data_IF_811251474547
#
_entry.id   IF_811251474547
#
_cell.length_a   1.000
_cell.length_b   1.000
_cell.length_c   1.000
_cell.angle_alpha   90.00
_cell.angle_beta   90.00
_cell.angle_gamma   90.00
#
_symmetry.space_group_name_H-M   'P 1'
#
loop_
_entity.id
_entity.type
_entity.pdbx_description
1 polymer ?
#
# COMPACT_ATOMS: atom_id res chain seq x y z
N UNK A 1 42.72 16.49 44.36
CA UNK A 1 43.48 16.69 43.13
C UNK A 1 44.76 17.30 43.20
N UNK A 2 45.50 15.99 43.06
CA UNK A 2 46.75 15.76 43.30
C UNK A 2 47.54 16.78 42.16
N UNK A 3 48.61 17.54 42.59
CA UNK A 3 49.15 18.40 41.92
C UNK A 3 50.21 17.69 40.89
N UNK A 4 49.79 17.83 39.65
CA UNK A 4 50.66 17.23 38.68
C UNK A 4 52.04 17.91 38.88
N UNK A 5 53.03 17.05 39.00
CA UNK A 5 54.77 17.37 39.58
C UNK A 5 55.11 17.84 38.14
N UNK A 6 54.72 18.02 36.85
CA UNK A 6 55.37 18.35 35.37
C UNK A 6 54.39 19.76 34.83
N UNK A 7 54.70 20.68 34.28
CA UNK A 7 54.45 22.02 33.74
C UNK A 7 53.50 21.36 33.10
N UNK A 8 52.21 22.12 32.71
CA UNK A 8 50.91 21.96 32.06
C UNK A 8 50.39 23.12 31.43
N UNK A 9 50.92 22.68 29.97
CA UNK A 9 49.71 24.54 29.05
C UNK A 9 49.11 24.65 29.71
N UNK A 10 48.46 26.00 29.23
CA UNK A 10 47.08 26.92 29.98
C UNK A 10 45.80 25.99 28.96
N UNK A 11 46.05 25.65 27.35
CA UNK A 11 45.25 25.01 27.12
C UNK A 11 45.45 23.73 26.26
N UNK A 12 45.46 23.10 27.30
CA UNK A 12 46.15 21.54 27.98
C UNK A 12 45.15 20.70 27.31
N UNK A 13 43.42 20.81 27.81
CA UNK A 13 42.59 19.76 27.15
C UNK A 13 42.12 20.15 25.96
N UNK A 14 42.45 21.36 25.04
CA UNK A 14 42.35 21.51 23.39
C UNK A 14 43.12 20.77 23.11
N UNK A 15 45.07 21.17 23.32
CA UNK A 15 45.78 20.21 22.81
C UNK A 15 46.09 18.61 22.94
N UNK A 16 45.30 17.90 23.90
CA UNK A 16 44.61 17.17 24.26
C UNK A 16 43.65 16.48 23.12
N UNK A 17 42.78 17.03 23.25
CA UNK A 17 42.02 17.06 21.92
C UNK A 17 42.86 17.03 20.33
N UNK A 18 43.32 17.83 20.37
CA UNK A 18 44.08 17.97 18.86
C UNK A 18 45.27 16.68 18.95
N UNK A 19 45.57 16.04 19.90
CA UNK A 19 46.59 14.95 19.98
C UNK A 19 45.44 13.88 19.44
N UNK A 20 44.82 13.70 20.06
CA UNK A 20 43.58 12.49 19.63
C UNK A 20 42.92 12.44 18.50
N UNK A 21 42.92 13.54 17.95
CA UNK A 21 42.36 13.64 16.68
C UNK A 21 43.05 12.63 15.58
N UNK A 22 44.48 13.25 15.88
CA UNK A 22 44.71 12.39 14.85
C UNK A 22 45.06 10.97 14.81
N UNK A 23 44.44 9.87 15.74
CA UNK A 23 44.18 8.93 15.90
C UNK A 23 45.68 8.13 16.00
N UNK A 24 47.01 8.77 16.54
CA UNK A 24 48.39 8.38 16.56
C UNK A 24 48.87 7.46 17.34
N UNK A 25 48.70 8.20 19.00
CA UNK A 25 48.73 7.06 19.83
C UNK A 25 48.39 5.80 20.43
N UNK A 26 49.29 4.83 20.61
CA UNK A 26 48.68 3.44 20.57
C UNK A 26 48.59 2.61 19.35
N UNK A 27 49.92 3.01 18.38
CA UNK A 27 49.52 2.38 17.39
C UNK A 27 50.96 2.22 16.84
N UNK A 28 51.33 1.16 16.08
CA UNK A 28 52.30 0.30 15.88
C UNK A 28 53.49 1.43 14.93
N UNK A 29 54.42 1.01 14.91
CA UNK A 29 55.73 1.87 14.18
C UNK A 29 55.11 1.66 12.44
N UNK A 30 55.83 2.97 12.46
CA UNK A 30 55.47 3.31 10.70
C UNK A 30 56.52 4.02 9.99
N UNK A 31 56.95 3.17 8.95
CA UNK A 31 58.48 3.25 8.31
C UNK A 31 58.73 5.20 7.87
N UNK A 32 58.06 5.43 8.06
CA UNK A 32 57.82 7.24 8.07
C UNK A 32 58.33 8.35 8.70
N UNK A 33 57.85 7.87 9.72
CA UNK A 33 58.55 8.64 10.78
C UNK A 33 59.94 7.81 11.96
N UNK A 34 59.98 6.55 11.42
CA UNK A 34 61.21 5.64 11.84
C UNK A 34 62.66 6.42 11.23
N UNK A 35 62.00 6.21 9.52
CA UNK A 35 63.14 7.07 9.17
C UNK A 35 63.78 8.86 9.32
N UNK A 36 62.80 9.16 9.62
CA UNK A 36 62.96 10.88 10.14
C UNK A 36 64.07 11.08 11.55
N UNK A 37 63.51 9.88 12.38
CA UNK A 37 64.08 9.45 13.60
C UNK A 37 65.38 9.52 13.60
N UNK A 38 65.92 8.35 12.17
CA UNK A 38 67.20 7.28 12.51
C UNK A 38 67.87 8.93 11.20
N UNK A 39 67.16 9.61 10.50
CA UNK A 39 68.24 10.82 9.73
C UNK A 39 68.39 11.41 10.60
N UNK A 40 68.04 12.17 11.84
CA UNK A 40 67.81 13.00 12.94
C UNK A 40 69.22 12.53 13.49
N UNK A 41 69.15 11.08 14.12
CA UNK A 41 70.00 10.58 15.16
C UNK A 41 71.70 10.74 13.89
N UNK A 42 71.46 10.38 13.37
CA UNK A 42 72.86 10.21 11.88
C UNK A 42 73.20 11.81 11.93
N UNK A 43 72.41 12.71 11.29
CA UNK A 43 72.56 13.99 11.51
C UNK A 43 73.05 14.83 12.07
N UNK A 44 72.44 14.78 13.36
CA UNK A 44 73.23 15.19 14.40
C UNK A 44 74.32 14.95 15.52
N UNK A 45 74.63 13.27 15.02
CA UNK A 45 75.92 12.27 15.95
C UNK A 45 75.38 12.06 17.66
N UNK A 46 73.85 11.88 17.46
CA UNK A 46 73.20 11.67 18.70
C UNK A 46 73.19 10.24 19.31
N UNK A 47 73.62 9.96 20.57
CA UNK A 47 72.76 8.78 20.60
C UNK A 47 71.81 8.21 20.52
N UNK A 48 70.81 9.18 20.78
CA UNK A 48 69.14 8.66 20.70
C UNK A 48 68.12 9.78 19.99
N UNK A 49 67.06 9.73 19.14
CA UNK A 49 66.33 10.00 18.28
C UNK A 49 65.04 9.95 19.01
N UNK A 50 63.87 10.45 19.01
CA UNK A 50 62.40 9.93 19.01
C UNK A 50 61.42 11.54 18.48
N UNK A 51 60.22 10.91 17.69
CA UNK A 51 59.12 11.45 17.38
C UNK A 51 58.40 10.79 18.99
N UNK A 52 58.19 12.10 20.11
CA UNK A 52 57.12 12.00 20.93
C UNK A 52 56.53 12.85 21.05
N UNK A 53 55.07 12.22 21.29
CA UNK A 53 53.83 12.44 21.74
C UNK A 53 53.27 12.81 23.52
N UNK A 54 52.91 13.70 23.66
CA UNK A 54 52.40 13.63 24.80
C UNK A 54 51.31 14.05 25.40
N UNK A 55 50.92 13.26 25.95
CA UNK A 55 49.80 12.27 26.55
C UNK A 55 49.49 12.77 27.67
N UNK A 56 47.98 12.90 28.52
CA UNK A 56 47.47 13.23 29.78
C UNK A 56 48.34 13.16 30.99
N UNK A 57 49.20 11.96 30.80
CA UNK A 57 50.60 11.25 32.17
C UNK A 57 51.18 10.48 31.58
N UNK A 58 51.29 10.27 30.27
CA UNK A 58 52.66 10.08 29.40
C UNK A 58 53.10 10.20 28.50
N UNK A 59 54.32 9.99 28.41
CA UNK A 59 55.52 11.01 27.23
C UNK A 59 55.13 9.20 26.18
N UNK A 60 54.38 9.24 25.18
CA UNK A 60 54.77 8.11 23.72
C UNK A 60 54.92 8.15 22.81
N UNK A 61 56.27 7.59 22.54
CA UNK A 61 57.02 7.34 21.43
C UNK A 61 56.57 6.67 19.64
N UNK A 62 55.82 7.29 19.28
CA UNK A 62 55.78 7.29 17.65
C UNK A 62 56.67 6.64 16.99
N UNK A 63 58.34 6.92 17.42
CA UNK A 63 59.47 6.26 16.46
C UNK A 63 60.41 6.86 17.36
N UNK A 64 61.51 5.83 17.33
CA UNK A 64 62.87 5.74 18.18
C UNK A 64 63.91 5.17 17.38
N UNK A 65 64.77 5.92 17.40
CA UNK A 65 66.15 5.09 17.91
C UNK A 65 66.93 5.27 18.74
N UNK A 66 67.71 4.55 19.17
CA UNK A 66 68.52 4.29 19.89
C UNK A 66 67.77 4.56 21.04
N UNK A 67 66.65 4.16 21.57
CA UNK A 67 66.24 3.72 22.58
C UNK A 67 64.69 2.52 22.77
N UNK A 68 64.79 1.88 23.56
CA UNK A 68 64.34 0.40 23.58
C UNK A 68 62.53 0.99 24.03
N UNK A 69 62.66 1.57 25.19
CA UNK A 69 61.33 2.02 25.73
C UNK A 69 60.24 2.25 25.25
N UNK A 70 59.11 2.07 24.84
CA UNK A 70 57.99 2.86 24.06
C UNK A 70 57.02 3.72 24.73
N UNK A 71 57.06 4.56 25.84
CA UNK A 71 57.13 5.28 26.60
C UNK A 71 57.70 5.89 28.00
N UNK A 72 57.39 6.91 28.27
CA UNK A 72 58.08 7.06 29.82
C UNK A 72 56.92 7.79 30.71
N UNK A 73 57.21 8.14 31.92
CA UNK A 73 56.07 9.12 32.70
C UNK A 73 56.67 10.33 32.03
N UNK A 74 54.82 11.28 31.91
CA UNK A 74 55.17 12.59 31.72
C UNK A 74 56.16 13.86 32.95
N UNK A 75 55.92 13.25 33.54
CA UNK A 75 56.54 13.87 34.85
C UNK A 75 58.43 13.77 34.62
N UNK A 76 58.99 13.01 34.43
CA UNK A 76 60.24 12.27 34.08
C UNK A 76 60.75 12.87 32.11
N UNK A 77 59.31 13.75 31.48
CA UNK A 77 59.49 14.16 29.86
C UNK A 77 60.53 15.15 30.03
N UNK A 78 61.21 15.36 28.87
CA UNK A 78 61.90 16.76 28.90
C UNK A 78 60.91 17.23 27.56
N UNK A 79 60.36 16.39 26.86
CA UNK A 79 59.66 17.01 25.77
C UNK A 79 58.20 17.69 26.10
N UNK A 80 57.66 16.97 27.29
CA UNK A 80 56.81 17.79 28.12
C UNK A 80 57.10 19.17 28.90
N UNK A 81 58.08 19.53 28.73
CA UNK A 81 58.80 21.32 28.85
C UNK A 81 58.95 21.47 27.43
N UNK A 82 59.35 20.84 26.38
CA UNK A 82 59.99 21.52 25.21
C UNK A 82 58.20 22.40 24.30
N UNK A 83 57.28 21.61 25.22
CA UNK A 83 55.87 21.91 24.33
C UNK A 83 55.26 23.03 24.98
N UNK A 84 55.64 23.84 25.58
CA UNK A 84 55.42 24.70 26.34
C UNK A 84 56.31 26.23 25.81
N UNK A 85 56.71 25.53 24.53
CA UNK A 85 57.52 26.47 23.79
C UNK A 85 57.66 26.69 22.41
N UNK A 86 57.90 27.71 21.63
CA UNK A 86 57.17 27.69 19.90
C UNK A 86 59.10 27.58 19.43
N UNK A 87 59.82 27.65 20.09
CA UNK A 87 61.54 27.56 19.52
C UNK A 87 61.64 25.76 19.82
N UNK A 88 62.66 25.57 19.29
CA UNK A 88 63.78 24.17 19.99
C UNK A 88 63.94 24.71 21.20
N UNK A 89 63.88 23.54 22.15
CA UNK A 89 64.34 23.82 23.47
C UNK A 89 65.41 23.33 23.30
N UNK A 90 66.87 23.52 23.69
CA UNK A 90 68.04 23.12 23.89
C UNK A 90 68.72 22.94 24.99
N UNK A 91 68.99 21.92 26.16
CA UNK A 91 69.48 21.96 27.00
C UNK A 91 70.78 21.23 26.82
N UNK A 92 72.13 22.19 26.97
CA UNK A 92 73.71 21.56 26.59
C UNK A 92 74.36 20.79 27.56
N UNK A 93 73.66 20.88 28.77
CA UNK A 93 74.38 19.87 30.10
C UNK A 93 72.91 19.96 30.84
N UNK A 94 72.09 19.13 31.26
CA UNK A 94 70.62 18.81 31.94
C UNK A 94 71.37 18.32 33.51
N UNK A 95 72.14 18.33 33.66
CA UNK A 95 72.87 18.47 35.15
C UNK A 95 73.51 19.62 35.00
N UNK A 96 73.11 20.94 34.60
CA UNK A 96 73.56 22.06 34.97
C UNK A 96 72.18 23.00 34.56
N UNK A 97 71.09 22.43 34.28
CA UNK A 97 69.53 22.72 34.01
C UNK A 97 69.11 22.43 35.09
N UNK A 98 68.21 23.74 35.74
CA UNK A 98 67.39 23.79 37.04
C UNK A 98 66.36 22.66 37.00
N UNK A 99 65.88 22.81 35.54
CA UNK A 99 64.42 21.97 35.61
C UNK A 99 64.42 20.24 35.42
N UNK A 100 66.07 19.77 35.14
CA UNK A 100 66.30 18.55 34.97
C UNK A 100 67.42 18.28 35.89
N UNK A 101 68.11 18.78 36.72
CA UNK A 101 68.99 18.48 37.35
C UNK A 101 68.62 17.37 38.08
N UNK A 102 67.66 17.09 38.57
CA UNK A 102 66.81 16.26 39.49
C UNK A 102 66.36 14.88 38.83
N UNK A 103 65.88 14.85 37.35
CA UNK A 103 65.13 14.15 36.87
C UNK A 103 65.65 12.40 37.15
N UNK A 104 65.13 11.76 36.91
CA UNK A 104 65.20 10.27 36.73
C UNK A 104 65.98 9.90 35.61
N UNK A 105 66.13 10.15 34.45
CA UNK A 105 66.46 10.44 33.08
C UNK A 105 68.15 10.97 32.99
N UNK A 106 68.23 11.87 33.80
CA UNK A 106 69.68 12.73 34.08
C UNK A 106 70.54 11.79 35.19
N UNK A 107 69.86 11.72 36.27
CA UNK A 107 69.96 10.91 37.52
C UNK A 107 70.76 9.23 37.22
N UNK A 108 70.04 8.78 36.45
CA UNK A 108 69.64 7.37 36.26
C UNK A 108 70.20 7.08 35.02
N UNK A 109 69.73 5.95 34.61
CA UNK A 109 69.75 5.69 32.94
C UNK A 109 68.70 6.28 32.20
N UNK A 110 68.63 6.73 31.26
CA UNK A 110 70.23 6.98 30.04
C UNK A 110 71.18 8.17 30.49
N UNK A 111 71.21 8.43 31.78
CA UNK A 111 72.28 9.61 31.87
C UNK A 111 71.78 10.96 30.66
N UNK A 112 71.19 11.35 30.39
CA UNK A 112 70.63 12.65 29.77
C UNK A 112 71.66 13.62 29.59
N UNK A 113 72.39 13.90 29.51
CA UNK A 113 73.42 15.27 29.19
C UNK A 113 72.55 16.22 28.46
N UNK A 114 72.92 15.86 26.68
CA UNK A 114 72.24 16.89 26.08
C UNK A 114 70.78 16.43 25.70
N UNK A 115 70.36 17.88 25.36
CA UNK A 115 69.06 17.59 25.16
C UNK A 115 68.50 18.78 23.70
N UNK A 116 68.06 18.06 22.91
CA UNK A 116 67.07 19.38 21.94
C UNK A 116 65.77 18.69 21.62
N UNK A 117 65.08 19.48 21.70
CA UNK A 117 63.31 19.06 21.52
C UNK A 117 62.43 20.33 20.39
N UNK A 118 62.50 19.86 18.90
CA UNK A 118 61.69 20.66 18.37
C UNK A 118 59.83 20.47 18.52
N UNK A 119 59.83 21.31 18.99
CA UNK A 119 57.90 21.15 18.79
C UNK A 119 57.23 20.93 17.60
N UNK A 120 56.74 19.80 17.86
CA UNK A 120 55.19 19.52 16.88
C UNK A 120 54.33 19.72 16.63
N UNK A 121 54.24 21.08 16.11
CA UNK A 121 53.01 22.31 16.41
C UNK A 121 52.33 21.56 15.08
N UNK A 122 50.90 21.85 15.53
CA UNK A 122 49.65 21.70 14.66
C UNK A 122 49.68 22.33 13.78
N UNK A 123 48.48 22.60 12.70
CA UNK A 123 48.02 23.94 12.06
C UNK A 123 46.98 24.83 12.71
N UNK A 124 46.41 23.82 13.59
CA UNK A 124 45.78 25.00 14.96
C UNK A 124 46.32 26.26 16.04
N UNK A 125 47.98 25.00 15.92
CA UNK A 125 48.34 26.02 16.63
C UNK A 125 48.92 25.44 18.38
N UNK A 126 48.86 24.15 18.20
CA UNK A 126 48.88 23.16 19.20
C UNK A 126 50.03 22.69 19.34
N UNK A 127 50.87 22.37 20.21
CA UNK A 127 52.27 21.50 20.68
C UNK A 127 51.64 20.07 21.00
N UNK A 128 52.04 19.23 19.99
CA UNK A 128 51.63 17.92 20.69
C UNK A 128 52.41 16.81 21.24
N UNK A 129 53.54 17.31 20.53
CA UNK A 129 54.78 16.59 20.77
C UNK A 129 56.08 17.19 20.80
N UNK A 130 57.15 16.22 20.90
CA UNK A 130 58.63 16.74 19.63
C UNK A 130 58.89 16.10 18.81
N UNK A 131 59.90 16.08 17.73
CA UNK A 131 61.44 15.62 17.67
C UNK A 131 62.14 16.04 18.23
N UNK A 132 62.56 14.96 18.66
CA UNK A 132 63.86 15.58 19.62
C UNK A 132 64.97 14.71 20.17
N UNK A 133 65.88 14.88 20.40
CA UNK A 133 67.29 14.52 19.96
C UNK A 133 68.59 14.39 21.40
N UNK A 134 68.58 13.55 21.88
CA UNK A 134 69.75 13.66 22.75
C UNK A 134 70.44 12.93 23.56
N UNK A 135 71.64 12.75 24.28
CA UNK A 135 72.89 12.33 23.94
C UNK A 135 73.68 12.09 25.90
N UNK A 136 73.92 10.77 25.81
CA UNK A 136 74.71 10.89 27.60
C UNK A 136 75.66 12.13 27.26
N UNK A 137 76.62 12.56 26.50
CA UNK A 137 77.69 13.38 26.50
C UNK A 137 77.04 14.87 26.47
N UNK A 138 77.54 15.89 27.30
CA UNK A 138 76.96 17.00 27.22
C UNK A 138 77.23 18.16 26.07
N UNK A 139 76.61 18.44 25.37
CA UNK A 139 77.44 19.53 24.28
C UNK A 139 77.44 20.88 24.74
N UNK A 140 78.15 21.48 25.17
CA UNK A 140 78.11 22.87 25.38
C UNK A 140 78.23 24.24 24.93
N UNK A 141 78.53 23.95 23.54
CA UNK A 141 77.98 25.24 22.67
C UNK A 141 76.66 24.91 22.18
N UNK A 142 75.82 24.03 22.47
CA UNK A 142 74.49 23.59 22.11
C UNK A 142 74.76 23.29 20.85
N UNK A 143 73.77 23.61 20.19
CA UNK A 143 73.20 23.38 18.94
C UNK A 143 73.40 24.77 18.16
N UNK A 144 74.16 24.89 16.54
CA UNK A 144 73.88 25.92 16.01
C UNK A 144 72.99 26.34 15.11
N UNK A 145 73.26 27.61 14.74
CA UNK A 145 71.47 28.30 14.33
C UNK A 145 70.94 27.20 13.06
N UNK A 146 71.91 26.43 11.99
CA UNK A 146 71.75 25.83 10.84
C UNK A 146 71.01 24.59 11.97
N UNK A 147 71.56 23.95 12.94
CA UNK A 147 71.04 22.65 13.46
C UNK A 147 70.11 22.91 14.47
N UNK A 148 69.59 23.71 14.79
CA UNK A 148 68.38 24.21 14.80
C UNK A 148 67.28 24.37 13.90
N UNK A 149 67.80 24.91 12.74
CA UNK A 149 66.77 25.04 11.83
C UNK A 149 66.52 23.36 10.96
N UNK A 150 67.69 22.87 11.23
CA UNK A 150 67.62 21.42 10.29
C UNK A 150 66.15 20.71 11.69
N UNK A 151 66.57 20.88 12.69
CA UNK A 151 65.84 19.72 13.60
C UNK A 151 64.45 20.72 13.94
N UNK A 152 64.37 21.96 13.27
CA UNK A 152 62.41 22.47 12.86
C UNK A 152 62.42 21.86 11.79
N UNK A 153 63.02 21.87 11.04
CA UNK A 153 62.43 21.52 8.99
C UNK A 153 62.12 19.56 9.22
N UNK A 154 62.86 18.92 10.31
CA UNK A 154 62.83 17.21 10.37
C UNK A 154 61.34 17.35 11.10
N UNK A 155 60.69 18.60 12.50
CA UNK A 155 59.82 18.39 13.07
C UNK A 155 58.76 18.96 12.15
N UNK A 156 58.98 20.10 11.37
CA UNK A 156 57.61 19.70 10.50
C UNK A 156 57.34 18.75 8.94
N UNK A 157 58.26 18.00 8.87
CA UNK A 157 58.19 17.06 8.05
C UNK A 157 57.42 15.76 8.82
N UNK A 158 57.18 15.90 10.00
CA UNK A 158 56.95 14.60 10.74
C UNK A 158 55.64 15.03 11.06
N UNK A 159 55.22 16.68 11.11
CA UNK A 159 53.75 17.00 11.20
C UNK A 159 52.99 16.62 9.98
N UNK A 160 53.75 17.21 8.70
CA UNK A 160 53.15 16.96 7.37
C UNK A 160 52.44 15.49 7.26
N UNK A 161 53.25 14.67 7.46
CA UNK A 161 53.27 13.10 7.44
C UNK A 161 52.23 12.75 8.58
N UNK A 162 51.84 13.42 9.81
CA UNK A 162 50.66 13.51 10.73
C UNK A 162 49.47 13.31 10.19
N UNK A 163 49.79 14.47 9.24
CA UNK A 163 48.67 15.76 8.62
C UNK A 163 47.54 14.97 7.82
N UNK A 164 48.49 14.15 6.55
CA UNK A 164 48.49 13.42 5.98
C UNK A 164 47.61 12.19 6.37
N UNK A 165 48.44 11.38 7.65
CA UNK A 165 47.86 10.11 8.32
C UNK A 165 46.40 10.48 8.60
N UNK A 166 46.00 11.86 9.38
CA UNK A 166 44.78 11.97 10.01
C UNK A 166 43.76 12.51 8.64
N UNK A 167 44.05 12.73 7.87
CA UNK A 167 43.38 13.89 6.39
C UNK A 167 43.03 11.61 5.67
N UNK A 168 43.77 11.05 5.81
CA UNK A 168 43.74 9.27 4.86
C UNK A 168 42.97 8.64 5.64
N UNK A 169 42.88 8.74 7.20
CA UNK A 169 41.95 8.15 7.58
C UNK A 169 40.29 8.86 7.78
N UNK A 170 40.28 9.49 7.91
CA UNK A 170 39.10 10.66 7.29
C UNK A 170 38.34 10.29 6.34
N UNK A 171 39.05 10.03 4.99
CA UNK A 171 38.41 10.47 3.72
C UNK A 171 38.36 8.50 3.59
N UNK A 172 38.94 7.18 4.24
CA UNK A 172 38.49 6.26 4.03
C UNK A 172 37.78 5.94 4.95
N UNK A 173 37.13 6.50 6.02
CA UNK A 173 35.68 6.39 6.29
C UNK A 173 34.76 6.99 5.94
N UNK A 174 34.73 7.92 5.36
CA UNK A 174 33.92 8.76 4.32
C UNK A 174 33.59 7.91 3.34
N UNK A 175 34.45 7.35 2.59
CA UNK A 175 34.10 6.66 1.50
C UNK A 175 33.64 5.14 1.86
N UNK A 176 34.08 4.54 2.57
CA UNK A 176 33.07 3.04 2.87
C UNK A 176 31.38 3.64 3.76
N UNK A 177 31.68 4.44 4.30
CA UNK A 177 29.60 4.97 4.37
C UNK A 177 29.63 5.21 3.17
N UNK A 178 30.26 5.96 2.18
CA UNK A 178 29.18 6.14 0.85
C UNK A 178 29.09 4.99 0.08
N UNK A 179 29.88 3.68 -0.06
CA UNK A 179 29.82 3.02 -0.39
C UNK A 179 28.65 1.74 0.24
N UNK A 180 28.62 2.10 1.71
CA UNK A 180 27.68 1.00 2.38
C UNK A 180 26.13 2.22 2.13
N UNK A 181 25.98 3.34 2.07
CA UNK A 181 24.54 3.92 1.84
C UNK A 181 24.12 4.10 0.52
N UNK A 182 25.69 4.21 -0.94
CA UNK A 182 25.07 3.67 -2.30
C UNK A 182 24.52 2.04 -2.11
N UNK A 183 25.20 1.32 -1.41
CA UNK A 183 24.60 -0.59 -1.15
C UNK A 183 23.42 -0.29 -0.85
N UNK A 184 22.91 0.12 -0.20
CA UNK A 184 21.50 -0.03 0.97
C UNK A 184 20.67 0.47 -0.22
N UNK A 185 21.28 1.75 -0.69
CA UNK A 185 20.10 2.44 -1.90
C UNK A 185 19.89 1.70 -3.33
N UNK A 186 20.66 0.79 -3.63
CA UNK A 186 20.45 0.63 -4.46
C UNK A 186 19.73 -1.35 -4.73
N UNK A 187 19.85 -1.66 -3.13
CA UNK A 187 18.84 -2.84 -3.04
C UNK A 187 17.67 -2.11 -2.75
N UNK A 188 17.40 -1.13 -1.97
CA UNK A 188 15.80 -0.88 -2.22
C UNK A 188 15.43 -0.15 -3.13
N UNK A 189 15.85 -0.01 -4.22
CA UNK A 189 15.70 0.43 -5.33
C UNK A 189 15.07 -0.37 -6.58
N UNK A 190 16.01 -1.55 -6.05
CA UNK A 190 15.44 -2.71 -6.94
C UNK A 190 14.13 -3.92 -6.33
N UNK A 191 14.78 -3.27 -5.18
CA UNK A 191 12.69 -4.12 -4.19
C UNK A 191 11.48 -3.25 -4.89
N UNK A 192 12.00 -1.83 -5.04
CA UNK A 192 10.93 -0.61 -5.53
C UNK A 192 10.69 -1.32 -7.01
N UNK A 193 11.69 -1.56 -8.03
CA UNK A 193 11.27 -1.51 -9.23
C UNK A 193 10.59 -3.25 -9.44
N UNK A 194 10.76 -4.35 -8.74
CA UNK A 194 10.31 -5.17 -9.02
C UNK A 194 9.10 -5.06 -8.15
N UNK A 195 8.70 -4.34 -7.14
CA UNK A 195 7.21 -4.70 -6.23
C UNK A 195 6.68 -3.63 -7.42
N UNK A 196 7.32 -2.44 -8.22
CA UNK A 196 6.16 -1.31 -8.65
C UNK A 196 5.31 -2.21 -10.01
N UNK A 197 6.61 -3.18 -11.09
CA UNK A 197 6.27 -4.40 -12.20
C UNK A 197 5.10 -5.10 -11.59
N UNK A 198 5.44 -5.83 -10.27
CA UNK A 198 3.73 -6.35 -9.63
C UNK A 198 2.82 -5.72 -9.90
N UNK A 199 3.05 -4.34 -8.93
CA UNK A 199 1.97 -3.39 -9.01
C UNK A 199 1.26 -2.86 -10.29
N UNK A 200 2.40 -3.16 -11.27
CA UNK A 200 1.55 -2.55 -12.78
C UNK A 200 0.61 -3.36 -12.97
N UNK A 201 0.86 -5.03 -12.99
CA UNK A 201 0.52 -6.19 -13.34
C UNK A 201 -0.95 -6.17 -12.83
N UNK A 202 -1.08 -6.06 -11.23
CA UNK A 202 -2.01 -5.99 -10.46
C UNK A 202 -3.28 -4.79 -11.29
N UNK A 203 -2.73 -3.86 -11.14
CA UNK A 203 -3.17 -2.87 -11.60
C UNK A 203 -4.09 -2.97 -12.89
N UNK A 204 -3.20 -3.46 -14.23
CA UNK A 204 -4.20 -4.11 -15.52
C UNK A 204 -5.10 -4.93 -15.22
N UNK A 205 -4.60 -6.17 -14.41
CA UNK A 205 -5.57 -6.91 -13.85
C UNK A 205 -6.86 -6.58 -13.42
N UNK A 206 -6.83 -5.95 -12.74
CA UNK A 206 -7.76 -4.96 -11.72
C UNK A 206 -8.67 -4.36 -13.24
N UNK A 207 -7.98 -3.25 -14.32
CA UNK A 207 -8.85 -2.54 -14.95
C UNK A 207 -9.65 -3.41 -15.87
N UNK A 208 -9.44 -4.45 -16.24
CA UNK A 208 -9.88 -5.42 -16.84
C UNK A 208 -10.98 -6.38 -16.36
N UNK A 209 -10.89 -6.67 -15.10
CA UNK A 209 -11.94 -6.79 -14.19
C UNK A 209 -12.93 -5.67 -13.82
N UNK A 210 -12.61 -4.51 -13.79
CA UNK A 210 -13.56 -3.38 -13.41
C UNK A 210 -14.37 -3.10 -14.98
N UNK A 211 -13.77 -3.31 -15.64
CA UNK A 211 -14.43 -2.93 -16.91
C UNK A 211 -15.13 -3.77 -17.37
N UNK A 212 -14.92 -5.30 -17.36
CA UNK A 212 -15.95 -6.45 -17.37
C UNK A 212 -17.07 -6.60 -16.46
N UNK A 213 -17.59 -5.90 -15.12
CA UNK A 213 -18.31 -5.43 -13.74
C UNK A 213 -18.76 -4.76 -14.40
N UNK A 214 -18.73 -3.36 -15.34
CA UNK A 214 -18.99 -2.23 -15.14
C UNK A 214 -19.95 -2.71 -17.00
N UNK A 215 -19.53 -3.77 -17.70
CA UNK A 215 -20.12 -4.19 -18.88
C UNK A 215 -21.54 -4.88 -18.08
N UNK A 216 -21.37 -5.78 -17.06
CA UNK A 216 -22.14 -6.73 -16.36
C UNK A 216 -23.10 -5.30 -15.71
N UNK A 217 -22.77 -4.03 -15.05
CA UNK A 217 -23.47 -4.11 -14.63
C UNK A 217 -24.15 -2.91 -15.84
N UNK A 218 -23.80 -2.45 -17.10
CA UNK A 218 -24.65 -2.16 -18.16
C UNK A 218 -25.34 -3.03 -18.64
N UNK A 219 -25.22 -4.26 -18.61
CA UNK A 219 -26.28 -5.13 -19.00
C UNK A 219 -27.71 -5.35 -18.23
N UNK A 220 -27.30 -5.50 -16.87
CA UNK A 220 -28.31 -5.48 -15.60
C UNK A 220 -29.02 -4.32 -15.65
N UNK A 221 -29.06 -3.28 -16.19
CA UNK A 221 -29.83 -1.99 -16.47
C UNK A 221 -30.83 -2.29 -18.14
N UNK A 222 -29.93 -2.62 -18.68
CA UNK A 222 -31.04 -3.04 -19.70
C UNK A 222 -32.28 -4.00 -19.82
N UNK A 223 -31.92 -5.35 -18.98
CA UNK A 223 -32.26 -6.54 -18.55
C UNK A 223 -33.64 -5.51 -17.40
N UNK A 224 -33.37 -4.93 -16.67
CA UNK A 224 -34.42 -4.07 -16.27
C UNK A 224 -35.44 -3.41 -16.86
N UNK A 225 -34.82 -2.46 -18.04
CA UNK A 225 -36.17 -1.85 -18.58
C UNK A 225 -36.78 -2.74 -19.76
N UNK A 226 -35.96 -3.93 -20.00
CA UNK A 226 -36.81 -5.35 -20.65
C UNK A 226 -37.98 -5.83 -19.57
N UNK A 227 -37.76 -6.30 -18.21
CA UNK A 227 -38.54 -6.66 -17.14
C UNK A 227 -39.77 -5.42 -17.15
N UNK A 228 -39.33 -4.17 -17.04
CA UNK A 228 -40.57 -2.96 -16.85
C UNK A 228 -41.45 -3.04 -17.82
N UNK A 229 -40.69 -2.89 -19.28
CA UNK A 229 -41.50 -3.22 -20.46
C UNK A 229 -42.77 -4.73 -20.84
N UNK A 230 -42.12 -5.62 -19.95
CA UNK A 230 -42.69 -6.95 -20.09
C UNK A 230 -43.81 -6.79 -18.94
N UNK A 231 -43.26 -6.47 -17.67
CA UNK A 231 -44.79 -5.90 -16.11
C UNK A 231 -45.74 -5.16 -17.08
N UNK A 232 -45.43 -4.03 -18.24
CA UNK A 232 -46.33 -2.92 -18.55
C UNK A 232 -47.31 -4.20 -18.84
N UNK A 233 -46.93 -4.87 -19.70
CA UNK A 233 -47.85 -5.74 -21.05
C UNK A 233 -48.60 -6.55 -20.46
N UNK A 234 -47.48 -7.47 -19.12
CA UNK A 234 -48.44 -8.75 -18.51
C UNK A 234 -49.60 -7.61 -18.07
N UNK A 235 -49.93 -6.40 -17.25
CA UNK A 235 -50.73 -5.91 -16.69
C UNK A 235 -51.76 -5.59 -17.07
N UNK A 236 -51.08 -5.18 -18.46
CA UNK A 236 -52.78 -4.49 -19.55
C UNK A 236 -53.33 -5.57 -20.16
N UNK A 237 -52.54 -7.14 -20.63
CA UNK A 237 -53.45 -8.59 -20.55
C UNK A 237 -54.20 -8.88 -19.41
N UNK A 238 -53.83 -8.59 -18.14
CA UNK A 238 -54.56 -9.21 -16.78
C UNK A 238 -55.66 -8.29 -17.34
N UNK A 239 -56.15 -6.70 -17.05
CA UNK A 239 -56.55 -6.09 -17.08
C UNK A 239 -58.06 -6.86 -18.65
N UNK A 240 -57.21 -6.36 -20.11
CA UNK A 240 -58.18 -7.12 -21.31
C UNK A 240 -58.75 -8.58 -20.60
N UNK A 241 -58.07 -9.32 -19.74
CA UNK A 241 -59.04 -10.62 -19.35
C UNK A 241 -59.96 -10.53 -18.10
N UNK A 242 -59.51 -9.51 -17.26
CA UNK A 242 -60.56 -9.19 -16.60
C UNK A 242 -61.90 -8.55 -16.90
N UNK A 243 -61.88 -7.77 -18.18
CA UNK A 243 -62.92 -6.91 -18.70
C UNK A 243 -63.68 -7.83 -19.48
N UNK A 244 -63.21 -9.08 -19.96
CA UNK A 244 -64.09 -10.17 -20.65
C UNK A 244 -64.54 -10.69 -19.81
N UNK A 245 -64.00 -11.44 -18.41
CA UNK A 245 -64.83 -12.24 -17.28
C UNK A 245 -65.91 -11.38 -17.30
N UNK A 246 -65.76 -9.87 -16.83
CA UNK A 246 -66.90 -9.39 -16.86
C UNK A 246 -67.92 -9.05 -17.56
N UNK A 247 -67.27 -8.77 -18.80
CA UNK A 247 -68.71 -9.07 -20.31
C UNK A 247 -68.90 -10.61 -20.55
N UNK A 248 -68.54 -11.67 -20.31
CA UNK A 248 -68.85 -12.86 -20.19
C UNK A 248 -70.10 -13.15 -18.74
N UNK A 249 -70.01 -12.39 -17.71
CA UNK A 249 -70.90 -12.57 -16.98
C UNK A 249 -71.96 -11.40 -17.00
N UNK A 250 -71.73 -10.70 -17.50
CA UNK A 250 -73.10 -10.13 -18.20
C UNK A 250 -73.34 -10.12 -19.17
N UNK A 251 -73.00 -11.03 -20.18
CA UNK A 251 -73.80 -11.73 -21.26
C UNK A 251 -74.55 -13.28 -20.59
N UNK A 252 -73.97 -13.57 -19.89
CA UNK A 252 -74.97 -15.11 -19.24
C UNK A 252 -75.52 -15.01 -18.72
N UNK A 253 -75.66 -13.54 -17.52
CA UNK A 253 -76.70 -13.30 -16.44
C UNK A 253 -77.81 -12.78 -17.29
N UNK A 254 -77.86 -11.89 -18.55
CA UNK A 254 -78.54 -11.84 -19.93
C UNK A 254 -79.68 -13.15 -20.29
N UNK A 255 -78.91 -13.91 -20.43
CA UNK A 255 -79.17 -15.56 -21.22
C UNK A 255 -79.99 -16.23 -19.97
N UNK A 256 -79.62 -15.84 -18.77
CA UNK A 256 -80.45 -16.72 -17.34
C UNK A 256 -82.08 -15.79 -17.88
N UNK A 257 -81.64 -14.41 -17.82
CA UNK A 257 -83.10 -13.63 -17.78
C UNK A 257 -83.92 -14.03 -18.83
N UNK A 258 -83.63 -14.29 -20.45
CA UNK A 258 -84.15 -14.82 -21.35
C UNK A 258 -84.78 -15.97 -21.15
N UNK A 259 -83.78 -17.00 -20.79
CA UNK A 259 -84.47 -18.42 -20.88
C UNK A 259 -85.63 -18.58 -19.15
N UNK A 260 -85.76 -17.82 -18.48
CA UNK A 260 -86.92 -17.41 -17.21
C UNK A 260 -87.89 -17.38 -17.98
N UNK A 261 -87.82 -16.07 -19.21
CA UNK A 261 -88.91 -15.79 -20.02
C UNK A 261 -89.47 -16.43 -20.95
N UNK A 262 -88.67 -17.70 -21.84
CA UNK A 262 -89.16 -18.46 -22.11
C UNK A 262 -89.75 -19.40 -21.64
N UNK A 263 -89.45 -20.40 -20.41
CA UNK A 263 -89.57 -20.87 -19.31
C UNK A 263 -91.12 -20.34 -18.94
N UNK A 264 -91.15 -18.91 -18.77
CA UNK A 264 -92.64 -18.57 -18.05
C UNK A 264 -93.89 -19.20 -19.15
N UNK A 265 -93.24 -18.60 -20.40
CA UNK A 265 -94.22 -18.82 -21.72
C UNK A 265 -94.45 -20.20 -21.61
N UNK A 266 -93.45 -21.11 -22.21
CA UNK A 266 -93.72 -22.19 -21.72
C UNK A 266 -94.45 -23.04 -20.97
N UNK A 267 -94.59 -22.76 -20.05
CA UNK A 267 -95.68 -22.94 -18.41
C UNK A 267 -96.73 -22.43 -19.24
N UNK A 268 -97.30 -21.22 -19.20
CA UNK A 268 -98.68 -21.07 -19.70
C UNK A 268 -99.23 -21.66 -21.14
N UNK A 269 -98.75 -21.51 -22.23
CA UNK A 269 -98.30 -22.74 -23.56
C UNK A 269 -99.14 -23.87 -22.57
N UNK A 270 -98.25 -24.68 -21.76
CA UNK A 270 -98.58 -26.16 -21.22
C UNK A 270 -99.89 -26.03 -20.53
N UNK A 271 -99.82 -24.52 -19.54
CA UNK A 271 -101.37 -24.51 -18.66
C UNK A 271 -102.61 -24.65 -19.61
N UNK A 272 -102.69 -23.54 -21.03
CA UNK A 272 -103.48 -23.47 -22.05
C UNK A 272 -103.61 -24.81 -23.19
N UNK A 273 -102.47 -25.79 -22.65
CA UNK A 273 -102.72 -27.21 -23.62
C UNK A 273 -103.43 -27.74 -22.62
N UNK A 274 -103.59 -27.70 -21.14
CA UNK A 274 -104.15 -28.87 -20.18
C UNK A 274 -105.17 -28.36 -20.70
N UNK A 275 -105.98 -27.08 -20.60
CA UNK A 275 -107.06 -26.78 -20.53
C UNK A 275 -107.81 -27.04 -21.64
N UNK A 276 -107.41 -26.80 -22.79
CA UNK A 276 -107.84 -27.16 -23.90
C UNK A 276 -107.97 -28.64 -23.91
N UNK A 277 -107.34 -29.54 -23.46
CA UNK A 277 -107.41 -30.65 -23.61
C UNK A 277 -108.65 -31.16 -22.71
N UNK A 278 -109.03 -30.73 -21.67
CA UNK A 278 -109.76 -30.53 -20.58
C UNK A 278 -111.38 -30.37 -21.67
N UNK A 279 -111.56 -29.13 -22.24
CA UNK A 279 -112.49 -28.18 -23.14
C UNK A 279 -112.71 -29.37 -23.73
N UNK A 280 -112.00 -30.01 -24.87
CA UNK A 280 -112.07 -30.95 -25.80
C UNK A 280 -112.76 -31.95 -25.31
N UNK A 281 -112.18 -32.76 -24.16
CA UNK A 281 -112.97 -33.76 -23.66
C UNK A 281 -114.19 -33.82 -23.59
N UNK A 282 -114.68 -32.48 -22.41
CA UNK A 282 -116.28 -31.93 -22.38
C UNK A 282 -116.84 -32.10 -23.53
N UNK A 283 -115.79 -31.48 -24.76
CA UNK A 283 -117.16 -31.59 -26.10
C UNK A 283 -117.06 -32.79 -26.87
N UNK A 284 -116.06 -33.80 -26.65
CA UNK A 284 -116.47 -34.98 -26.90
C UNK A 284 -117.41 -35.56 -26.27
N UNK A 285 -117.52 -35.61 -25.08
CA UNK A 285 -118.05 -36.36 -24.13
C UNK A 285 -119.70 -35.03 -24.40
N UNK A 286 -119.64 -34.29 -25.06
CA UNK A 286 -121.15 -33.92 -25.24
C UNK A 286 -121.65 -33.86 -26.67
N UNK A 287 -120.50 -34.40 -27.41
CA UNK A 287 -121.26 -34.62 -28.92
C UNK A 287 -121.36 -35.96 -28.81
N UNK A 288 -120.99 -37.03 -28.12
CA UNK A 288 -121.03 -38.63 -27.82
C UNK A 288 -122.46 -38.83 -27.44
N UNK A 289 -123.20 -38.04 -26.30
CA UNK A 289 -124.65 -37.78 -25.71
C UNK A 289 -126.15 -37.15 -26.92
N UNK A 290 -125.30 -36.33 -27.89
CA UNK A 290 -126.48 -35.70 -28.74
C UNK A 290 -126.20 -36.66 -29.89
N UNK A 291 -125.85 -38.00 -29.93
CA UNK A 291 -125.84 -39.01 -31.28
C UNK A 291 -125.74 -38.89 -32.42
N UNK A 292 -126.27 -39.10 -33.48
CA UNK A 292 -126.12 -38.98 -34.95
C UNK A 292 -125.67 -37.49 -35.23
N UNK A 293 -126.54 -36.26 -35.17
CA UNK A 293 -126.21 -34.83 -35.37
C UNK A 293 -124.97 -34.44 -34.68
N UNK A 294 -124.35 -35.66 -34.22
CA UNK A 294 -123.23 -34.92 -32.50
C UNK A 294 -121.80 -35.52 -34.00
N UNK A 295 -122.08 -36.03 -34.36
CA UNK A 295 -120.51 -36.99 -35.25
C UNK A 295 -119.39 -35.97 -35.55
N UNK A 296 -120.07 -35.34 -36.48
CA UNK A 296 -119.27 -34.05 -36.83
C UNK A 296 -118.57 -33.57 -35.47
N UNK A 297 -119.29 -32.72 -34.97
CA UNK A 297 -118.44 -32.14 -33.73
C UNK A 297 -117.53 -33.31 -32.50
N UNK A 298 -117.54 -34.47 -32.52
CA UNK A 298 -117.18 -35.08 -31.82
C UNK A 298 -115.63 -35.46 -32.94
N UNK A 299 -115.50 -35.69 -33.95
CA UNK A 299 -114.41 -35.59 -34.69
C UNK A 299 -113.48 -34.63 -34.49
N UNK A 300 -114.03 -33.42 -34.44
CA UNK A 300 -113.59 -32.03 -34.16
C UNK A 300 -112.90 -31.72 -32.51
N UNK A 301 -113.94 -32.53 -32.00
CA UNK A 301 -113.33 -32.57 -30.53
C UNK A 301 -111.96 -33.75 -30.31
N UNK A 302 -112.24 -34.37 -30.77
CA UNK A 302 -111.04 -35.42 -30.94
C UNK A 302 -109.66 -34.73 -31.66
N UNK A 303 -109.70 -34.04 -32.49
CA UNK A 303 -108.54 -33.44 -33.21
C UNK A 303 -108.00 -32.54 -32.32
N UNK A 304 -108.61 -31.70 -31.78
CA UNK A 304 -108.54 -30.38 -30.83
C UNK A 304 -107.62 -31.24 -29.43
N UNK A 305 -108.28 -32.30 -29.02
CA UNK A 305 -107.92 -32.93 -27.85
C UNK A 305 -106.44 -33.52 -28.36
N UNK A 306 -106.07 -34.18 -29.66
CA UNK A 306 -104.76 -34.88 -29.81
C UNK A 306 -103.81 -33.40 -30.17
N UNK A 307 -104.40 -32.34 -30.52
CA UNK A 307 -103.29 -31.04 -31.10
C UNK A 307 -103.19 -30.54 -29.95
N UNK A 308 -103.93 -30.33 -28.53
CA UNK A 308 -103.87 -30.15 -27.22
C UNK A 308 -102.94 -31.10 -26.48
N UNK A 309 -102.85 -32.62 -26.59
CA UNK A 309 -101.78 -33.13 -26.22
C UNK A 309 -100.36 -32.66 -26.93
N UNK A 310 -99.92 -33.12 -28.24
CA UNK A 310 -99.25 -32.74 -29.08
C UNK A 310 -98.47 -31.30 -28.64
N UNK A 311 -99.11 -30.19 -28.20
CA UNK A 311 -98.42 -28.92 -27.38
C UNK A 311 -97.97 -29.36 -26.70
N UNK A 312 -98.95 -30.04 -25.77
CA UNK A 312 -98.37 -30.36 -24.41
C UNK A 312 -96.62 -31.04 -24.29
N UNK A 313 -96.80 -31.87 -25.25
CA UNK A 313 -95.41 -32.84 -25.20
C UNK A 313 -94.48 -32.12 -25.97
N UNK A 314 -94.61 -31.10 -26.89
CA UNK A 314 -93.84 -30.05 -27.13
C UNK A 314 -93.57 -28.79 -26.42
N UNK A 315 -94.09 -28.48 -25.55
CA UNK A 315 -93.99 -27.84 -24.17
C UNK A 315 -92.71 -27.93 -23.15
N UNK A 316 -93.43 -29.84 -22.92
CA UNK A 316 -92.48 -30.57 -21.61
C UNK A 316 -90.90 -30.82 -22.68
N UNK A 317 -90.93 -30.77 -24.03
CA UNK A 317 -89.61 -30.86 -24.51
C UNK A 317 -88.53 -29.51 -24.65
N UNK A 318 -89.36 -28.63 -24.68
CA UNK A 318 -89.16 -27.08 -24.34
C UNK A 318 -88.99 -26.86 -22.85
N UNK A 319 -89.10 -27.28 -21.76
CA UNK A 319 -88.97 -27.21 -20.80
C UNK A 319 -87.81 -27.87 -20.29
N UNK A 320 -87.49 -29.10 -21.15
CA UNK A 320 -86.34 -30.49 -21.02
C UNK A 320 -84.94 -29.25 -21.24
N UNK A 321 -85.06 -28.91 -22.51
CA UNK A 321 -84.13 -28.34 -23.23
C UNK A 321 -84.01 -27.03 -22.48
N UNK A 322 -84.80 -25.69 -22.26
CA UNK A 322 -84.46 -24.88 -21.12
C UNK A 322 -83.36 -25.58 -19.76
N UNK A 323 -83.89 -26.39 -18.97
CA UNK A 323 -82.97 -26.79 -17.80
C UNK A 323 -81.66 -27.14 -18.19
N UNK A 324 -81.36 -27.58 -19.44
CA UNK A 324 -79.82 -28.18 -19.79
C UNK A 324 -79.14 -27.02 -20.55
N UNK A 325 -79.81 -25.89 -21.07
CA UNK A 325 -79.62 -24.53 -21.06
C UNK A 325 -79.03 -24.05 -19.85
N UNK A 326 -80.20 -23.97 -18.23
CA UNK A 326 -79.69 -23.42 -17.67
C UNK A 326 -78.29 -23.97 -16.70
N UNK A 327 -78.26 -25.19 -16.76
CA UNK A 327 -77.41 -25.87 -15.83
C UNK A 327 -76.16 -25.72 -16.69
N UNK A 328 -76.11 -25.40 -18.15
CA UNK A 328 -75.42 -24.75 -18.84
C UNK A 328 -74.62 -22.80 -18.16
N UNK A 329 -75.62 -22.68 -18.21
CA UNK A 329 -75.57 -21.11 -17.76
C UNK A 329 -75.00 -20.87 -16.49
N UNK A 330 -75.19 -21.83 -15.51
CA UNK A 330 -74.53 -22.58 -13.85
C UNK A 330 -73.17 -22.48 -14.04
N UNK A 331 -72.66 -23.76 -14.92
CA UNK A 331 -71.60 -24.02 -14.90
C UNK A 331 -70.63 -22.66 -15.89
N UNK A 332 -71.33 -21.63 -16.53
CA UNK A 332 -70.53 -20.62 -17.45
C UNK A 332 -70.26 -19.85 -16.12
N UNK A 333 -71.14 -19.48 -15.28
CA UNK A 333 -71.06 -18.35 -14.08
C UNK A 333 -69.91 -19.05 -13.27
N UNK A 334 -69.83 -20.51 -12.86
CA UNK A 334 -68.76 -20.80 -11.85
C UNK A 334 -67.21 -20.91 -12.52
N UNK A 335 -67.63 -20.64 -13.91
CA UNK A 335 -66.08 -20.54 -14.76
C UNK A 335 -65.60 -19.00 -14.43
N UNK A 336 -66.69 -17.91 -14.87
CA UNK A 336 -65.97 -16.79 -14.91
C UNK A 336 -65.69 -16.36 -13.26
N UNK A 337 -66.21 -16.56 -12.12
CA UNK A 337 -66.01 -16.77 -10.84
C UNK A 337 -64.92 -16.92 -10.46
N UNK A 338 -64.07 -18.11 -10.79
CA UNK A 338 -63.01 -19.25 -10.89
C UNK A 338 -61.57 -18.46 -11.85
N UNK A 339 -62.25 -17.38 -13.03
CA UNK A 339 -61.36 -16.65 -13.81
C UNK A 339 -60.94 -15.00 -13.22
N UNK A 340 -62.09 -14.91 -12.63
CA UNK A 340 -61.92 -13.40 -11.23
C UNK A 340 -61.13 -13.82 -10.35
N UNK A 341 -61.05 -14.94 -9.54
CA UNK A 341 -59.85 -15.07 -9.05
C UNK A 341 -58.68 -15.14 -9.04
N UNK A 342 -58.09 -15.81 -10.24
CA UNK A 342 -57.23 -15.79 -11.04
C UNK A 342 -55.93 -14.74 -11.33
N UNK A 343 -57.26 -13.58 -12.10
CA UNK A 343 -57.08 -12.12 -12.48
C UNK A 343 -56.54 -11.85 -11.16
N UNK A 344 -57.23 -11.91 -9.95
CA UNK A 344 -56.40 -10.87 -8.69
C UNK A 344 -55.35 -11.64 -7.99
N UNK A 345 -54.66 -13.37 -8.09
CA UNK A 345 -54.14 -13.23 -8.27
C UNK A 345 -52.67 -13.18 -8.80
N UNK A 346 -53.15 -13.20 -10.44
CA UNK A 346 -52.25 -12.62 -11.23
C UNK A 346 -51.43 -11.07 -10.97
N UNK A 347 -52.31 -10.34 -10.66
CA UNK A 347 -52.53 -9.01 -10.18
C UNK A 347 -51.54 -9.10 -8.96
N UNK A 348 -51.53 -9.23 -8.02
CA UNK A 348 -50.87 -9.62 -7.18
C UNK A 348 -49.72 -9.94 -7.30
N UNK A 349 -49.34 -11.31 -7.99
CA UNK A 349 -48.16 -11.22 -8.37
C UNK A 349 -46.98 -10.37 -9.07
N UNK A 350 -48.00 -9.88 -10.27
CA UNK A 350 -47.11 -8.61 -10.93
C UNK A 350 -47.08 -7.12 -10.36
N UNK A 351 -47.64 -7.10 -9.67
CA UNK A 351 -47.14 -6.35 -8.34
C UNK A 351 -46.21 -6.53 -7.43
N UNK A 352 -45.84 -7.80 -6.96
CA UNK A 352 -44.85 -8.16 -6.78
C UNK A 352 -43.53 -8.02 -6.94
N UNK A 353 -43.64 -8.79 -8.75
CA UNK A 353 -42.63 -8.41 -9.34
C UNK A 353 -42.03 -7.11 -9.59
N UNK A 354 -42.89 -6.16 -9.81
CA UNK A 354 -42.99 -4.47 -9.90
C UNK A 354 -41.75 -4.25 -8.96
N UNK A 355 -42.37 -4.80 -7.16
CA UNK A 355 -41.58 -4.15 -6.26
C UNK A 355 -40.34 -5.06 -6.15
N UNK A 356 -39.60 -6.04 -6.78
CA UNK A 356 -38.78 -6.38 -6.60
C UNK A 356 -37.69 -5.65 -7.76
N UNK A 357 -38.30 -5.98 -8.60
CA UNK A 357 -37.87 -4.75 -10.16
C UNK A 357 -37.15 -3.45 -9.18
N UNK A 358 -38.17 -3.05 -8.60
CA UNK A 358 -37.80 -1.50 -8.33
C UNK A 358 -36.91 -1.64 -7.10
N UNK A 359 -36.69 -2.31 -6.04
CA UNK A 359 -35.76 -2.84 -5.23
C UNK A 359 -34.61 -3.19 -5.80
N UNK A 360 -34.80 -3.59 -6.90
CA UNK A 360 -32.87 -3.91 -7.48
C UNK A 360 -32.87 -2.77 -8.77
N UNK A 361 -33.32 -1.65 -8.25
CA UNK A 361 -32.88 -0.45 -9.40
C UNK A 361 -31.78 0.55 -8.22
N UNK A 362 -32.15 0.37 -7.00
CA UNK A 362 -31.00 0.88 -5.85
C UNK A 362 -29.72 0.03 -5.86
N UNK A 363 -30.02 -1.50 -5.93
CA UNK A 363 -28.43 -1.76 -5.71
C UNK A 363 -27.59 -1.32 -7.18
N UNK A 364 -28.31 -1.99 -8.29
CA UNK A 364 -27.37 -1.71 -9.61
C UNK A 364 -27.30 0.18 -9.83
N UNK A 365 -27.39 0.96 -9.10
CA UNK A 365 -27.22 2.00 -9.18
C UNK A 365 -25.61 2.08 -7.99
N UNK A 366 -25.79 1.52 -6.93
CA UNK A 366 -24.72 1.50 -5.93
C UNK A 366 -24.00 0.64 -6.60
N UNK A 367 -23.69 -0.99 -7.19
CA UNK A 367 -22.98 -1.47 -7.89
C UNK A 367 -22.60 -0.48 -8.81
N UNK A 368 -22.99 -0.01 -9.53
CA UNK A 368 -22.23 1.29 -10.56
C UNK A 368 -21.48 1.98 -10.08
N UNK A 369 -21.73 2.79 -8.90
CA UNK A 369 -21.09 3.70 -8.59
C UNK A 369 -19.74 2.95 -7.74
N UNK A 370 -20.02 1.93 -7.45
CA UNK A 370 -18.76 1.03 -6.40
C UNK A 370 -17.40 0.95 -7.84
N UNK A 371 -18.02 0.06 -9.12
CA UNK A 371 -17.35 0.12 -10.47
C UNK A 371 -16.15 1.29 -10.62
N UNK A 372 -17.24 2.66 -10.66
CA UNK A 372 -16.45 3.48 -11.18
C UNK A 372 -15.55 3.98 -10.42
N UNK A 373 -16.02 3.62 -8.99
CA UNK A 373 -14.81 3.96 -7.93
C UNK A 373 -13.33 3.19 -7.96
N UNK A 374 -13.77 2.00 -8.18
CA UNK A 374 -13.12 0.97 -8.64
C UNK A 374 -12.02 1.00 -9.46
N UNK A 375 -13.05 1.82 -10.92
CA UNK A 375 -11.79 1.86 -12.18
C UNK A 375 -11.08 3.18 -12.14
N UNK A 376 -11.30 4.22 -11.23
CA UNK A 376 -10.50 5.43 -10.82
C UNK A 376 -9.38 4.73 -10.00
N UNK A 377 -9.82 3.90 -9.10
CA UNK A 377 -8.83 3.86 -8.09
C UNK A 377 -7.34 3.00 -9.00
N UNK A 378 -7.92 1.70 -9.66
CA UNK A 378 -7.34 0.98 -10.64
C UNK A 378 -5.91 1.66 -11.12
N UNK A 379 -6.54 2.63 -11.94
CA UNK A 379 -6.21 3.44 -13.00
C UNK A 379 -4.82 4.39 -12.20
N UNK A 380 -5.37 5.32 -11.02
CA UNK A 380 -4.31 5.72 -10.10
C UNK A 380 -3.02 5.08 -9.97
N UNK A 381 -3.18 3.43 -9.35
CA UNK A 381 -2.30 2.86 -8.66
C UNK A 381 -1.43 2.35 -9.96
N UNK A 382 -1.79 2.09 -11.32
CA UNK A 382 -1.31 2.51 -12.54
C UNK A 382 -0.17 3.24 -12.69
N UNK A 383 -0.73 4.88 -12.55
CA UNK A 383 0.07 5.46 -12.78
C UNK A 383 1.32 6.01 -11.93
N UNK A 384 1.06 5.24 -10.19
CA UNK A 384 1.66 5.45 -9.12
C UNK A 384 2.35 4.58 -9.38
N UNK A 385 2.19 3.73 -10.12
CA UNK A 385 3.09 2.29 -9.99
C UNK A 385 4.32 2.84 -11.21
N UNK A 386 4.28 3.13 -12.60
CA UNK A 386 4.95 2.93 -13.54
C UNK A 386 6.12 4.48 -13.18
N UNK A 387 5.19 5.71 -12.53
CA UNK A 387 6.00 6.67 -11.73
C UNK A 387 7.48 5.88 -10.49
N UNK A 388 7.00 4.67 -9.71
CA UNK A 388 8.03 4.36 -9.18
C UNK A 388 9.10 3.10 -9.75
N UNK A 389 8.44 3.29 -10.86
CA UNK A 389 9.68 2.05 -11.62
C UNK A 389 10.54 3.39 -11.86
N UNK A 390 10.00 3.83 -12.97
CA UNK A 390 11.04 5.34 -13.35
C UNK A 390 11.87 5.83 -12.19
N UNK A 391 11.26 6.46 -11.08
CA UNK A 391 12.40 6.32 -9.87
C UNK A 391 13.49 5.45 -9.22
N UNK A 392 12.95 4.58 -9.46
CA UNK A 392 14.04 3.11 -8.83
C UNK A 392 14.91 3.22 -9.93
N UNK A 393 14.74 3.22 -11.54
CA UNK A 393 15.35 3.28 -12.41
C UNK A 393 16.70 4.42 -12.38
N UNK A 394 15.63 5.50 -11.83
CA UNK A 394 17.38 7.02 -11.90
C UNK A 394 18.17 6.64 -11.28
N UNK A 395 17.24 5.93 -9.85
CA UNK A 395 17.99 6.18 -8.22
C UNK A 395 19.06 5.18 -8.40
N UNK A 396 19.03 4.29 -9.30
CA UNK A 396 19.61 3.28 -9.37
C UNK A 396 21.24 4.02 -10.54
N UNK A 397 20.75 4.81 -11.43
CA UNK A 397 21.64 4.98 -12.21
C UNK A 397 22.52 6.31 -11.39
N UNK A 398 21.93 6.64 -10.24
CA UNK A 398 22.93 7.85 -9.21
C UNK A 398 23.84 6.73 -8.78
N UNK A 399 22.92 5.56 -8.18
CA UNK A 399 24.37 5.14 -7.26
C UNK A 399 25.72 4.49 -8.04
N UNK A 400 25.09 4.26 -9.26
CA UNK A 400 26.30 3.44 -10.33
C UNK A 400 27.51 4.92 -10.43
N UNK A 401 26.93 6.14 -10.68
CA UNK A 401 27.83 7.24 -10.61
C UNK A 401 28.30 7.68 -9.37
N UNK A 402 27.76 7.26 -8.12
CA UNK A 402 28.37 7.84 -6.51
C UNK A 402 29.12 6.73 -6.44
N UNK A 403 28.93 5.57 -7.04
CA UNK A 403 30.35 4.32 -6.72
C UNK A 403 31.08 4.56 -7.38
N UNK A 404 31.25 5.11 -8.64
CA UNK A 404 32.43 5.32 -9.86
C UNK A 404 32.86 5.97 -9.51
N UNK A 405 32.65 7.09 -8.94
CA UNK A 405 33.40 8.51 -8.07
C UNK A 405 34.05 8.13 -6.46
N UNK A 406 33.62 7.42 -5.77
CA UNK A 406 33.80 6.77 -4.68
C UNK A 406 35.29 6.21 -5.16
N UNK A 407 35.09 4.77 -6.25
CA UNK A 407 36.47 4.38 -6.75
C UNK A 407 37.30 5.09 -7.29
N UNK A 408 36.94 5.81 -7.89
CA UNK A 408 38.21 6.88 -8.58
C UNK A 408 39.05 8.09 -7.75
N UNK A 409 38.09 8.36 -6.58
CA UNK A 409 38.73 9.29 -5.34
C UNK A 409 39.93 8.15 -4.82
N UNK A 410 39.44 6.83 -4.31
CA UNK A 410 40.04 5.85 -3.75
C UNK A 410 41.63 5.09 -5.12
N UNK A 411 41.01 5.38 -6.01
CA UNK A 411 42.32 4.70 -7.05
C UNK A 411 43.45 6.20 -6.83
N UNK A 412 43.28 7.46 -7.65
CA UNK A 412 43.78 8.31 -7.45
C UNK A 412 45.15 8.69 -6.37
N UNK A 413 43.95 8.40 -4.90
CA UNK A 413 44.83 8.51 -3.74
C UNK A 413 45.88 7.37 -3.53
N UNK A 414 45.68 6.11 -3.98
CA UNK A 414 46.62 4.87 -4.26
C UNK A 414 47.94 5.16 -4.83
N UNK A 415 48.06 6.27 -5.91
CA UNK A 415 48.72 6.06 -7.46
C UNK A 415 49.69 7.23 -6.38
N UNK A 416 48.93 8.58 -5.76
CA UNK A 416 49.70 9.35 -5.02
C UNK A 416 50.56 8.86 -3.53
N UNK A 417 49.59 7.98 -3.18
CA UNK A 417 50.50 7.60 -1.92
C UNK A 417 52.08 6.42 -2.51
N UNK A 418 51.85 5.70 -3.87
CA UNK A 418 53.03 4.95 -4.19
C UNK A 418 54.05 5.59 -4.68
N UNK A 419 54.05 6.51 -5.11
CA UNK A 419 55.49 7.34 -5.78
C UNK A 419 56.26 9.04 -4.97
#
# INVERSE_FOLDING_TARGET
MDKKSFPIPVNEAERLEELISYKVLDTGSERVFDDVVMLAQSLFGVATSTVSLIDDDRQWFKARAGLEVEETERSAAFCGHAILQEAVMVVPDARADGRFAENPLVTGVPHIRFYAGAPLTTPGGFNIGTLCIFDPSPRPDGLSRQEVSHLSMLAGMVMERLIARRLRLERQQESQQVRSVAGRLSTAAYQLEVQAKDLSALATDGALRSDAAGQGVRQLVSMAAEVETILTGVTGNIDHVADDAESMRRIVAGLGGHLEGIGAVASEISSIASQTRLLSLNASIEAARAGDTGRGFAVVANEVRQLAGLTADATDHIKSELRAIEDTVARVVERCDILAGRVVAMQTGSARIKATAELQATTRIHVGEEVDDAVSAVRQIGVSAKLVDGHSEAVLSEVVVLRDHADSLMQRYVEVSSG
#
